data_IF_090083564853
#
_entry.id   IF_090083564853
#
_cell.length_a   1.000
_cell.length_b   1.000
_cell.length_c   1.000
_cell.angle_alpha   90.00
_cell.angle_beta   90.00
_cell.angle_gamma   90.00
#
_symmetry.space_group_name_H-M   'P 1'
#
loop_
_entity.id
_entity.type
_entity.pdbx_description
1 polymer ?
#
# COMPACT_ATOMS: atom_id res chain seq x y z
N UNK A 1 28.59 -35.97 17.33
CA UNK A 1 27.75 -36.32 16.36
C UNK A 1 26.28 -35.78 16.87
N UNK A 2 26.31 -35.65 18.19
CA UNK A 2 25.06 -35.42 19.08
C UNK A 2 24.92 -33.82 18.55
N UNK A 3 25.75 -33.24 19.29
CA UNK A 3 25.77 -31.64 19.24
C UNK A 3 25.35 -31.20 17.18
N UNK A 4 26.11 -31.49 16.72
CA UNK A 4 25.40 -31.51 15.32
C UNK A 4 24.02 -31.49 14.87
N UNK A 5 23.55 -32.78 15.59
CA UNK A 5 21.73 -33.07 15.51
C UNK A 5 20.95 -32.53 16.41
N UNK A 6 21.23 -31.73 16.92
CA UNK A 6 20.59 -31.15 18.26
C UNK A 6 20.39 -29.27 17.93
N UNK A 7 21.95 -28.78 17.04
CA UNK A 7 21.61 -27.45 16.59
C UNK A 7 20.89 -27.49 15.56
N UNK A 8 20.55 -28.68 14.79
CA UNK A 8 20.06 -28.58 13.68
C UNK A 8 18.19 -28.46 13.84
N UNK A 9 17.76 -29.45 15.02
CA UNK A 9 16.50 -28.96 15.19
C UNK A 9 16.29 -28.01 16.19
N UNK A 10 17.07 -27.12 16.69
CA UNK A 10 17.09 -26.07 17.39
C UNK A 10 16.83 -24.70 16.30
N UNK A 11 17.70 -25.23 15.39
CA UNK A 11 17.68 -23.56 14.15
C UNK A 11 16.31 -24.07 13.14
N UNK A 12 15.71 -25.27 12.90
CA UNK A 12 14.61 -26.03 12.32
C UNK A 12 13.12 -25.19 13.28
N UNK A 13 13.48 -25.51 14.43
CA UNK A 13 12.34 -24.92 15.46
C UNK A 13 12.29 -23.48 15.05
N UNK A 14 13.53 -22.81 15.26
CA UNK A 14 13.56 -21.20 15.13
C UNK A 14 13.03 -20.57 13.97
N UNK A 15 13.89 -21.79 12.82
CA UNK A 15 12.92 -21.40 11.37
C UNK A 15 11.33 -21.07 11.44
N UNK A 16 10.29 -22.23 12.02
CA UNK A 16 9.16 -22.48 11.95
C UNK A 16 8.55 -21.54 12.92
N UNK A 17 9.28 -21.01 13.67
CA UNK A 17 8.52 -20.26 14.59
C UNK A 17 8.11 -18.78 13.65
N UNK A 18 9.69 -18.21 13.29
CA UNK A 18 10.14 -16.92 12.33
C UNK A 18 8.69 -16.93 11.30
N UNK A 19 8.91 -18.23 10.56
CA UNK A 19 8.05 -18.02 9.34
C UNK A 19 6.66 -17.58 9.95
N UNK A 20 6.22 -18.69 11.20
CA UNK A 20 4.76 -17.99 11.61
C UNK A 20 4.50 -16.57 11.89
N UNK A 21 5.03 -16.28 12.67
CA UNK A 21 5.12 -14.96 12.66
C UNK A 21 5.00 -13.86 11.81
N UNK A 22 5.93 -14.15 10.84
CA UNK A 22 5.99 -13.38 9.27
C UNK A 22 4.61 -13.03 8.77
N UNK A 23 3.94 -14.68 8.76
CA UNK A 23 2.62 -14.70 8.39
C UNK A 23 1.43 -14.27 9.14
N UNK A 24 1.47 -14.03 10.58
CA UNK A 24 1.06 -13.44 11.36
C UNK A 24 0.71 -11.94 11.22
N UNK A 25 2.19 -11.05 11.05
CA UNK A 25 2.21 -9.92 10.34
C UNK A 25 1.15 -9.52 9.34
N UNK A 26 1.56 -10.23 8.09
CA UNK A 26 1.28 -10.20 7.03
C UNK A 26 -0.30 -10.22 6.89
N UNK A 27 -0.92 -11.09 8.18
CA UNK A 27 -2.33 -11.00 7.94
C UNK A 27 -3.01 -9.53 8.71
N UNK A 28 -1.76 -9.65 9.61
CA UNK A 28 -2.74 -8.43 10.28
C UNK A 28 -2.33 -7.21 9.31
N UNK A 29 -1.20 -7.01 8.79
CA UNK A 29 -1.35 -6.24 7.94
C UNK A 29 -1.77 -5.93 6.26
N UNK A 30 -2.73 -7.27 5.89
CA UNK A 30 -3.33 -7.21 4.93
C UNK A 30 -4.74 -6.28 5.42
N UNK A 31 -5.31 -6.56 6.30
CA UNK A 31 -6.91 -6.32 7.21
C UNK A 31 -6.34 -4.69 7.30
N UNK A 32 -5.47 -4.11 8.06
CA UNK A 32 -5.37 -2.70 7.55
C UNK A 32 -4.95 -2.13 6.58
N UNK A 33 -4.16 -2.77 5.49
CA UNK A 33 -4.44 -2.15 4.02
C UNK A 33 -5.90 -2.15 3.58
N UNK A 34 -6.84 -3.43 3.35
CA UNK A 34 -8.20 -3.16 3.61
C UNK A 34 -8.91 -2.19 3.64
N UNK A 35 -8.58 -1.57 5.09
CA UNK A 35 -9.59 -0.75 5.38
C UNK A 35 -8.80 0.82 4.55
N UNK A 36 -7.62 0.47 4.46
CA UNK A 36 -7.34 2.61 4.27
C UNK A 36 -7.67 2.25 2.54
N UNK A 37 -7.69 1.06 1.99
CA UNK A 37 -8.09 1.07 0.56
C UNK A 37 -9.50 1.15 0.42
N UNK A 38 -10.30 0.87 1.49
CA UNK A 38 -11.78 1.31 1.78
C UNK A 38 -11.50 2.84 1.33
N UNK A 39 -10.63 3.57 2.45
CA UNK A 39 -10.59 4.65 2.37
C UNK A 39 -10.37 5.65 1.17
N UNK A 40 -9.67 5.07 0.48
CA UNK A 40 -9.38 5.58 -0.68
C UNK A 40 -9.85 5.10 -1.81
N UNK A 41 -10.91 4.33 -1.96
CA UNK A 41 -11.98 4.21 -2.72
C UNK A 41 -13.16 5.52 -2.27
N UNK A 42 -13.68 5.58 -0.80
CA UNK A 42 -14.57 7.02 -0.78
C UNK A 42 -13.98 8.40 -0.89
N UNK A 43 -12.83 8.71 -0.86
CA UNK A 43 -12.25 10.01 -1.63
C UNK A 43 -11.93 9.50 -3.28
N UNK A 44 -11.77 8.69 -3.69
CA UNK A 44 -11.80 8.62 -5.05
C UNK A 44 -13.66 8.73 -5.50
N UNK A 45 -14.62 8.39 -5.05
CA UNK A 45 -15.80 8.59 -5.45
C UNK A 45 -15.87 9.76 -5.38
N UNK A 46 -15.52 11.03 -4.20
CA UNK A 46 -15.92 12.29 -3.73
C UNK A 46 -15.07 13.00 -5.17
N UNK A 47 -14.09 12.54 -5.59
CA UNK A 47 -13.17 13.53 -6.10
C UNK A 47 -13.94 13.26 -7.73
N UNK A 48 -14.33 11.93 -8.22
CA UNK A 48 -15.53 11.76 -9.59
C UNK A 48 -16.58 12.59 -9.33
N UNK A 49 -17.39 13.09 -8.23
CA UNK A 49 -18.39 13.70 -8.35
C UNK A 49 -18.11 15.23 -8.40
N UNK A 50 -16.95 15.46 -7.78
CA UNK A 50 -16.22 16.90 -7.97
C UNK A 50 -15.89 17.51 -9.79
N UNK A 51 -15.33 16.17 -10.32
CA UNK A 51 -14.95 16.55 -11.87
C UNK A 51 -15.92 16.35 -12.75
N UNK A 52 -17.39 15.62 -12.34
CA UNK A 52 -18.57 15.84 -13.31
C UNK A 52 -18.97 16.82 -13.03
N UNK A 53 -18.91 17.64 -11.97
CA UNK A 53 -19.05 19.20 -11.59
C UNK A 53 -18.09 20.44 -12.47
N UNK A 54 -17.41 19.48 -13.09
CA UNK A 54 -16.35 20.78 -13.88
C UNK A 54 -17.03 20.75 -15.55
N UNK A 55 -17.14 22.39 -15.57
CA UNK A 55 -17.66 22.69 -16.51
C UNK A 55 -16.76 23.04 -17.79
N UNK A 56 -15.75 23.33 -17.45
CA UNK A 56 -14.51 23.07 -18.58
C UNK A 56 -13.60 21.66 -19.03
N UNK A 57 -14.56 21.32 -20.10
CA UNK A 57 -14.40 19.95 -20.78
C UNK A 57 -12.87 19.96 -20.76
N UNK A 58 -11.92 20.50 -20.88
CA UNK A 58 -10.50 20.05 -21.26
C UNK A 58 -9.90 19.77 -19.64
N UNK A 59 -10.16 20.44 -18.92
CA UNK A 59 -9.75 20.53 -17.51
C UNK A 59 -10.72 18.71 -16.57
N UNK A 60 -11.66 19.19 -17.43
CA UNK A 60 -12.50 17.80 -16.93
C UNK A 60 -11.76 16.08 -17.22
N UNK A 61 -11.38 16.45 -18.50
CA UNK A 61 -10.59 15.31 -19.08
C UNK A 61 -9.23 15.13 -18.56
N UNK A 62 -8.35 16.28 -18.31
CA UNK A 62 -6.91 16.39 -17.70
C UNK A 62 -7.41 15.40 -15.80
N UNK A 63 -8.33 16.06 -15.27
CA UNK A 63 -8.84 15.44 -14.17
C UNK A 63 -9.03 13.94 -14.30
N UNK A 64 -9.98 13.50 -15.17
CA UNK A 64 -10.20 12.37 -15.51
C UNK A 64 -9.21 11.16 -15.79
N UNK A 65 -8.26 11.66 -16.48
CA UNK A 65 -6.49 10.83 -16.94
C UNK A 65 -5.75 10.53 -15.78
N UNK A 66 -6.07 11.84 -14.48
CA UNK A 66 -5.00 11.56 -13.40
C UNK A 66 -5.64 11.07 -12.43
N UNK A 67 -7.02 11.16 -12.48
CA UNK A 67 -7.70 9.81 -11.44
C UNK A 67 -8.15 8.55 -12.45
N UNK A 68 -8.15 8.39 -12.98
CA UNK A 68 -7.69 7.05 -13.67
C UNK A 68 -6.54 6.19 -13.57
N UNK A 69 -5.42 7.20 -13.21
CA UNK A 69 -4.06 6.87 -13.32
C UNK A 69 -3.83 6.24 -11.59
N UNK A 70 -4.22 6.90 -11.32
CA UNK A 70 -4.95 6.33 -9.25
C UNK A 70 -5.48 5.38 -8.58
N UNK A 71 -6.28 5.40 -10.05
CA UNK A 71 -7.30 4.18 -10.27
C UNK A 71 -6.50 2.96 -9.91
N UNK A 72 -5.57 2.64 -11.23
CA UNK A 72 -4.81 2.00 -11.36
C UNK A 72 -3.69 1.36 -10.74
N UNK A 73 -2.78 2.43 -10.15
CA UNK A 73 -2.21 2.47 -9.08
C UNK A 73 -2.83 1.40 -7.52
N UNK A 74 -3.94 2.08 -7.49
CA UNK A 74 -4.61 1.45 -5.83
C UNK A 74 -4.83 -0.10 -6.55
N UNK A 75 -5.53 -0.24 -7.87
CA UNK A 75 -5.74 -1.81 -8.26
C UNK A 75 -4.50 -2.44 -8.10
N UNK A 76 -3.49 -2.02 -8.33
CA UNK A 76 -2.39 -2.27 -8.77
C UNK A 76 -1.72 -3.06 -6.88
N UNK A 77 -1.71 -2.34 -6.10
CA UNK A 77 -1.77 -2.07 -4.62
C UNK A 77 -2.18 -3.72 -4.32
N UNK A 78 -3.46 -3.54 -4.32
CA UNK A 78 -4.67 -4.40 -4.02
C UNK A 78 -3.84 -5.47 -4.45
N UNK A 79 -3.96 -6.02 -5.11
CA UNK A 79 -3.40 -7.60 -6.44
C UNK A 79 -1.90 -7.54 -5.65
N UNK A 80 -0.77 -6.78 -5.58
CA UNK A 80 0.42 -6.58 -4.66
C UNK A 80 0.00 -7.59 -3.40
N UNK A 81 -0.69 -6.70 -2.70
CA UNK A 81 -0.59 -7.24 -1.61
C UNK A 81 -1.79 -8.73 -1.13
N UNK A 82 -2.31 -8.88 -2.20
CA UNK A 82 -3.22 -10.12 -1.83
C UNK A 82 -2.20 -11.39 -2.65
N UNK A 83 -1.50 -11.13 -3.14
CA UNK A 83 -0.91 -12.23 -4.02
C UNK A 83 0.65 -12.21 -3.09
N UNK A 84 0.97 -11.53 -2.34
CA UNK A 84 2.73 -11.48 -1.75
C UNK A 84 2.60 -12.34 -0.68
N UNK A 85 3.22 -13.39 -0.63
CA UNK A 85 3.78 -14.80 0.06
C UNK A 85 5.29 -14.63 0.11
N UNK A 86 5.33 -14.01 1.65
CA UNK A 86 6.62 -13.86 2.26
C UNK A 86 7.30 -14.73 2.35
N UNK A 87 8.75 -15.29 1.53
CA UNK A 87 9.85 -16.25 1.46
C UNK A 87 10.22 -16.30 3.04
N UNK A 88 10.54 -15.40 3.59
CA UNK A 88 11.64 -15.25 4.75
C UNK A 88 10.97 -13.54 5.55
N UNK A 89 12.06 -13.28 6.55
CA UNK A 89 11.55 -12.04 7.27
C UNK A 89 11.93 -10.55 6.58
N UNK A 90 13.49 -10.91 6.01
CA UNK A 90 14.10 -10.09 5.20
C UNK A 90 13.10 -9.27 4.02
N UNK A 91 12.55 -10.54 3.32
CA UNK A 91 11.98 -9.93 2.20
C UNK A 91 10.44 -9.12 2.38
N UNK A 92 9.98 -10.02 4.01
CA UNK A 92 8.81 -9.04 3.98
C UNK A 92 9.16 -7.47 4.71
N UNK A 93 9.94 -7.03 5.40
CA UNK A 93 10.57 -5.71 5.72
C UNK A 93 10.81 -5.04 4.26
N UNK A 94 11.16 -5.60 3.69
CA UNK A 94 11.64 -4.70 2.46
C UNK A 94 10.11 -4.77 1.28
N UNK A 95 9.51 -5.25 1.22
CA UNK A 95 7.84 -5.57 0.77
C UNK A 95 7.18 -4.09 1.43
N UNK A 96 7.06 -4.75 2.78
CA UNK A 96 5.95 -4.30 3.40
C UNK A 96 6.25 -2.52 3.36
N UNK A 97 7.63 -1.83 3.55
CA UNK A 97 8.46 -0.76 3.83
C UNK A 97 8.60 0.12 2.70
N UNK A 98 8.65 -0.69 0.79
CA UNK A 98 8.10 -0.01 -0.29
C UNK A 98 6.89 -0.02 -0.95
N UNK A 99 5.93 -0.99 -0.18
CA UNK A 99 4.10 -0.97 -0.31
C UNK A 99 4.01 0.39 0.59
N UNK A 100 4.10 0.19 1.64
CA UNK A 100 3.71 1.48 2.88
C UNK A 100 4.08 2.82 1.91
N UNK A 101 5.10 2.70 1.79
CA UNK A 101 5.82 4.25 1.28
C UNK A 101 4.98 4.55 -0.38
N UNK A 102 4.26 3.36 -1.36
CA UNK A 102 3.18 3.71 -2.22
C UNK A 102 1.89 3.85 -1.75
N UNK A 103 1.48 3.43 -0.94
CA UNK A 103 0.30 3.66 -0.47
C UNK A 103 0.09 5.28 0.06
N UNK A 104 1.07 5.55 0.86
CA UNK A 104 0.96 6.81 1.57
C UNK A 104 1.55 7.37 0.45
N UNK A 105 2.05 7.78 -1.25
CA UNK A 105 2.42 8.33 -1.40
C UNK A 105 0.89 8.87 -2.58
N UNK A 106 0.24 7.86 -2.66
CA UNK A 106 -1.43 7.79 -3.42
C UNK A 106 -2.03 8.68 -2.56
N UNK A 107 -2.09 8.03 -0.81
CA UNK A 107 -3.24 8.70 -0.12
C UNK A 107 -2.70 10.25 -0.48
N UNK A 108 -1.44 10.97 -0.07
CA UNK A 108 -1.39 12.43 -0.37
C UNK A 108 -1.58 12.48 -1.50
N UNK A 109 -1.42 11.83 -3.04
CA UNK A 109 -2.22 12.24 -4.14
C UNK A 109 -3.31 12.29 -4.61
N UNK A 110 -4.33 11.52 -3.71
CA UNK A 110 -5.62 11.51 -3.63
C UNK A 110 -6.32 12.64 -2.64
N UNK A 111 -5.47 13.03 -1.18
CA UNK A 111 -6.29 13.79 -0.93
C UNK A 111 -5.46 15.37 -1.56
N UNK A 112 -4.46 15.39 -2.06
CA UNK A 112 -3.96 16.82 -3.26
C UNK A 112 -4.51 16.66 -4.22
N UNK A 113 -5.75 16.33 -4.53
CA UNK A 113 -5.85 15.99 -6.22
C UNK A 113 -6.28 17.03 -6.68
N UNK A 114 -6.52 18.01 -6.23
CA UNK A 114 -7.56 19.22 -6.56
C UNK A 114 -6.69 20.24 -5.80
N UNK A 115 -5.66 20.33 -5.12
CA UNK A 115 -4.81 21.31 -5.19
C UNK A 115 -3.63 21.40 -6.18
N UNK A 116 -3.38 23.00 -6.40
CA UNK A 116 -2.18 23.34 -7.37
C UNK A 116 -0.69 22.33 -6.82
N UNK A 117 -0.29 22.66 -8.12
CA UNK A 117 1.48 22.03 -7.78
C UNK A 117 2.16 23.13 -6.66
N UNK A 118 2.59 22.56 -5.33
CA UNK A 118 3.06 23.27 -4.16
C UNK A 118 2.23 24.27 -3.94
N UNK A 119 1.51 24.15 -2.54
CA UNK A 119 1.39 25.35 -1.49
C UNK A 119 2.66 24.62 -0.59
N UNK A 120 3.76 24.16 -0.17
CA UNK A 120 4.52 24.45 0.76
C UNK A 120 3.91 24.90 1.33
N UNK A 121 3.87 24.80 2.78
CA UNK A 121 3.72 25.67 3.99
C UNK A 121 5.35 25.62 4.95
N UNK A 122 5.83 26.79 4.31
CA UNK A 122 6.66 26.66 4.63
C UNK A 122 6.26 27.90 6.37
N UNK A 123 6.54 26.99 7.24
CA UNK A 123 6.23 27.70 8.56
C UNK A 123 7.31 28.17 8.86
N UNK A 124 7.28 29.21 9.54
CA UNK A 124 8.71 30.58 10.66
C UNK A 124 8.97 29.63 11.65
#
# INVERSE_FOLDING_TARGET
MENAKTSVIEADRDLAIAKSEVEAEIRIYRVRHEEQVKEYNRTISTIKQKIKNESDSEIRVDLENQLDEYEDSLSTLKREMDNYKASGRDNWDEFKDSFSNRMDNLGNSLENFFSPPNTTTSSN
#
